data_IF_910837471863
#
_entry.id   IF_910837471863
#
_cell.length_a   1.000
_cell.length_b   1.000
_cell.length_c   1.000
_cell.angle_alpha   90.00
_cell.angle_beta   90.00
_cell.angle_gamma   90.00
#
_symmetry.space_group_name_H-M   'P 1'
#
loop_
_entity.id
_entity.type
_entity.pdbx_description
1 polymer ?
#
# COMPACT_ATOMS: atom_id res chain seq x y z
N UNK A 1 22.69 -18.90 13.74
CA UNK A 1 21.46 -20.04 12.40
C UNK A 1 20.37 -18.17 12.98
N UNK A 2 19.89 -18.36 11.61
CA UNK A 2 19.47 -17.49 11.41
C UNK A 2 17.64 -18.00 11.74
N UNK A 3 16.55 -17.60 12.21
CA UNK A 3 15.30 -18.13 12.07
C UNK A 3 15.10 -17.91 10.52
N UNK A 4 14.41 -19.23 10.25
CA UNK A 4 13.54 -19.17 8.75
C UNK A 4 12.19 -18.74 9.36
N UNK A 5 11.37 -18.63 8.32
CA UNK A 5 10.32 -18.05 8.26
C UNK A 5 9.06 -18.69 7.28
N UNK A 6 8.05 -19.18 7.56
CA UNK A 6 6.92 -19.79 7.30
C UNK A 6 5.63 -18.74 6.74
N UNK A 7 4.90 -18.81 5.18
CA UNK A 7 4.17 -17.59 4.55
C UNK A 7 2.98 -18.14 5.81
N UNK A 8 2.12 -17.22 6.09
CA UNK A 8 0.73 -17.21 7.40
C UNK A 8 -0.32 -17.91 5.93
N UNK A 9 0.07 -17.02 4.40
CA UNK A 9 -0.93 -17.63 3.88
C UNK A 9 -0.54 -18.62 2.84
N UNK A 10 -1.96 -19.72 2.06
CA UNK A 10 -1.58 -20.18 1.32
C UNK A 10 -0.63 -19.91 0.06
N UNK A 11 -0.74 -18.42 -0.49
CA UNK A 11 -0.01 -18.26 -1.51
C UNK A 11 1.28 -18.86 -1.33
N UNK A 12 2.63 -19.10 -2.33
CA UNK A 12 3.51 -19.40 -1.73
C UNK A 12 4.38 -18.92 -2.66
N UNK A 13 4.02 -18.23 -4.03
CA UNK A 13 4.87 -17.83 -4.67
C UNK A 13 4.59 -16.01 -4.36
N UNK A 14 6.05 -15.54 -5.19
CA UNK A 14 5.90 -14.38 -5.24
C UNK A 14 5.66 -13.37 -5.93
N UNK A 15 4.31 -13.21 -6.17
CA UNK A 15 3.82 -12.13 -6.64
C UNK A 15 3.26 -10.64 -6.12
N UNK A 16 3.11 -9.80 -6.93
CA UNK A 16 2.87 -8.54 -6.87
C UNK A 16 2.12 -8.43 -5.17
N UNK A 17 1.05 -8.74 -5.33
CA UNK A 17 -0.19 -9.04 -3.79
C UNK A 17 0.40 -9.87 -2.83
N UNK A 18 1.56 -11.04 -2.79
CA UNK A 18 1.85 -11.41 -2.07
C UNK A 18 3.76 -10.58 -1.45
N UNK A 19 3.70 -9.29 -1.52
CA UNK A 19 4.74 -8.98 -1.16
C UNK A 19 4.41 -8.76 -0.05
N UNK A 20 5.43 -8.89 0.92
CA UNK A 20 6.10 -8.86 2.54
C UNK A 20 6.99 -8.10 3.32
N UNK A 21 7.02 -7.43 4.77
CA UNK A 21 7.93 -7.68 5.28
C UNK A 21 8.36 -8.38 6.52
N UNK A 22 9.54 -8.29 6.56
CA UNK A 22 9.89 -8.92 8.15
C UNK A 22 9.65 -7.92 8.80
N UNK A 23 9.06 -8.07 9.93
CA UNK A 23 9.08 -7.15 11.69
C UNK A 23 9.33 -8.12 12.32
N UNK A 24 10.16 -7.61 13.55
CA UNK A 24 10.51 -8.05 14.75
C UNK A 24 9.11 -7.66 15.58
N UNK A 25 8.53 -8.65 16.47
CA UNK A 25 7.00 -8.68 17.35
C UNK A 25 8.40 -8.40 18.68
N UNK A 26 7.22 -7.69 19.43
CA UNK A 26 7.39 -7.55 20.88
C UNK A 26 7.88 -8.82 21.66
N UNK A 27 7.23 -10.11 21.41
CA UNK A 27 7.95 -11.31 21.91
C UNK A 27 8.98 -11.98 21.30
N UNK A 28 9.75 -10.93 20.51
CA UNK A 28 10.93 -11.39 19.94
C UNK A 28 11.44 -12.53 18.96
N UNK A 29 10.10 -12.61 18.02
CA UNK A 29 9.80 -13.16 17.24
C UNK A 29 9.71 -12.58 15.72
N UNK A 30 10.62 -13.37 14.74
CA UNK A 30 10.55 -12.58 13.38
C UNK A 30 9.29 -12.76 12.31
N UNK A 31 8.19 -12.25 12.13
CA UNK A 31 7.02 -12.37 11.60
C UNK A 31 6.98 -12.16 10.16
N UNK A 32 6.36 -12.44 9.28
CA UNK A 32 5.95 -11.48 8.08
C UNK A 32 4.42 -10.73 8.37
N UNK A 33 4.62 -9.78 7.73
CA UNK A 33 3.52 -8.68 7.26
C UNK A 33 3.16 -8.32 5.94
N UNK A 34 2.06 -9.19 5.58
CA UNK A 34 1.41 -8.56 4.33
C UNK A 34 1.33 -6.94 3.82
N UNK A 35 2.20 -6.57 2.93
CA UNK A 35 1.89 -5.32 2.38
C UNK A 35 0.91 -5.26 1.36
N UNK A 36 -0.26 -4.81 1.57
CA UNK A 36 -0.93 -3.97 -0.06
C UNK A 36 -0.38 -3.81 -0.81
N UNK A 37 -1.07 -4.03 -2.66
CA UNK A 37 -0.40 -3.12 -3.22
C UNK A 37 -0.03 -2.01 -3.14
N UNK A 38 0.94 -1.53 -3.80
CA UNK A 38 1.19 0.00 -3.73
C UNK A 38 -0.13 0.38 -4.38
N UNK A 39 -0.30 1.84 -4.53
CA UNK A 39 -1.56 2.45 -5.45
C UNK A 39 -0.49 3.72 -5.94
N UNK A 40 -1.32 3.84 -7.36
CA UNK A 40 -0.74 4.67 -8.22
C UNK A 40 -0.74 5.60 -8.35
N UNK A 41 0.06 7.15 -8.46
CA UNK A 41 -0.35 8.30 -8.71
C UNK A 41 -0.94 9.01 -9.27
N UNK A 42 -2.39 9.36 -9.68
CA UNK A 42 -3.65 9.80 -10.31
C UNK A 42 -1.94 11.27 -11.34
N UNK A 43 -2.56 10.83 -12.73
CA UNK A 43 -2.00 11.69 -14.20
C UNK A 43 -3.30 12.47 -14.57
N UNK A 44 -2.79 13.99 -15.39
CA UNK A 44 -3.76 14.30 -16.11
C UNK A 44 -4.06 13.47 -17.54
N UNK A 45 -5.60 13.16 -17.84
CA UNK A 45 -5.40 13.17 -19.27
C UNK A 45 -4.99 12.70 -20.31
N UNK A 46 -4.31 14.35 -20.67
CA UNK A 46 -4.01 14.82 -21.70
C UNK A 46 -2.68 14.57 -21.67
N UNK A 47 -1.69 15.44 -20.62
CA UNK A 47 -0.33 15.42 -20.90
C UNK A 47 0.40 14.13 -20.01
N UNK A 48 -0.41 13.26 -19.46
CA UNK A 48 -0.06 12.31 -18.54
C UNK A 48 1.09 12.66 -17.27
N UNK A 49 1.03 14.03 -17.01
CA UNK A 49 2.00 14.55 -16.03
C UNK A 49 1.25 13.74 -14.21
N UNK A 50 2.21 13.99 -13.36
CA UNK A 50 1.76 13.94 -12.38
C UNK A 50 0.80 15.10 -11.85
N UNK A 51 -0.52 14.86 -11.49
CA UNK A 51 -1.59 15.77 -10.82
C UNK A 51 -0.71 16.16 -8.85
N UNK A 52 -0.18 17.04 -8.52
CA UNK A 52 0.06 17.85 -7.58
C UNK A 52 -1.00 17.58 -6.75
N UNK A 53 -0.70 17.90 -4.85
CA UNK A 53 -1.40 17.53 -3.99
C UNK A 53 -2.54 16.63 -3.71
N UNK A 54 -2.79 15.49 -4.84
CA UNK A 54 -3.42 14.72 -4.57
C UNK A 54 -2.26 13.16 -4.44
N UNK A 55 -2.84 12.54 -3.03
CA UNK A 55 -1.71 11.50 -2.16
C UNK A 55 -2.31 10.17 -3.32
N UNK A 56 -1.50 9.38 -3.49
CA UNK A 56 -1.66 7.81 -3.74
C UNK A 56 -3.13 7.20 -3.25
N UNK A 57 -3.87 7.03 -4.15
CA UNK A 57 -5.03 5.66 -3.41
C UNK A 57 -4.79 4.76 -3.73
N UNK A 58 -4.19 3.77 -2.56
CA UNK A 58 -4.86 2.30 -2.18
C UNK A 58 -5.70 2.14 -3.03
N UNK A 59 -5.71 0.54 -3.86
CA UNK A 59 -6.61 0.09 -4.73
C UNK A 59 -8.35 -0.19 -4.04
N UNK A 60 -8.53 0.55 -2.74
CA UNK A 60 -9.78 0.19 -2.04
C UNK A 60 -9.78 2.13 -1.70
N UNK A 61 -10.49 2.82 -2.26
CA UNK A 61 -11.27 4.23 -2.18
C UNK A 61 -12.20 4.38 -1.58
N UNK A 62 -12.84 3.33 -1.03
CA UNK A 62 -14.09 3.45 0.13
C UNK A 62 -13.36 3.64 1.42
N UNK A 63 -12.09 3.37 1.81
CA UNK A 63 -11.03 3.35 2.99
C UNK A 63 -10.58 4.76 3.13
N UNK A 64 -10.76 5.36 1.98
CA UNK A 64 -9.86 6.96 1.67
C UNK A 64 -11.09 7.90 2.40
N UNK A 65 -12.23 7.84 1.84
CA UNK A 65 -13.35 9.08 2.02
C UNK A 65 -13.44 9.39 3.12
N UNK A 66 -13.37 7.51 4.57
CA UNK A 66 -13.27 7.67 5.83
C UNK A 66 -12.54 8.14 6.51
N UNK A 67 -11.52 8.15 6.24
CA UNK A 67 -10.59 9.04 6.83
C UNK A 67 -9.90 10.23 6.93
N UNK A 68 -9.80 10.98 5.09
CA UNK A 68 -9.33 11.78 4.65
C UNK A 68 -10.78 13.03 3.87
N UNK A 69 -11.62 12.48 4.11
CA UNK A 69 -13.05 13.24 3.90
C UNK A 69 -12.68 13.35 2.54
N UNK A 70 -13.87 13.65 1.57
CA UNK A 70 -14.37 14.30 0.18
C UNK A 70 -13.28 15.39 -0.12
N UNK A 71 -13.06 16.33 0.37
CA UNK A 71 -12.01 17.32 0.38
C UNK A 71 -10.49 17.30 -0.32
N UNK A 72 -10.62 16.30 0.42
CA UNK A 72 -8.62 15.83 -0.31
C UNK A 72 -8.46 14.52 -1.29
N UNK A 73 -9.69 14.40 -1.63
CA UNK A 73 -9.70 14.48 -3.64
C UNK A 73 -9.52 15.36 -4.64
N UNK A 74 -9.86 16.37 -4.21
CA UNK A 74 -9.57 17.43 -5.15
C UNK A 74 -9.07 18.54 -4.79
N UNK A 75 -7.91 18.38 -4.12
CA UNK A 75 -6.94 19.74 -3.48
C UNK A 75 -5.57 19.73 -4.28
N UNK A 76 -6.19 19.20 -5.72
CA UNK A 76 -4.43 20.37 -6.63
C UNK A 76 -4.39 21.58 -6.29
N UNK A 77 -2.98 21.85 -5.62
CA UNK A 77 -2.75 23.07 -5.03
C UNK A 77 -2.67 23.78 -6.36
N UNK A 78 -3.47 25.38 -5.88
CA UNK A 78 -3.40 26.37 -6.66
C UNK A 78 -1.99 26.99 -6.70
#
# INVERSE_FOLDING_TARGET
MVQRLTYRRRLSYNTKSNKRKVSKTPGNKLVYLYTKKQGTIPRCGDCKDKLKGIHYLEADYATHDKWFGRHDRTRVLD
#
